data_IF_976440513737
#
_entry.id   IF_976440513737
#
_cell.length_a   1.000
_cell.length_b   1.000
_cell.length_c   1.000
_cell.angle_alpha   90.00
_cell.angle_beta   90.00
_cell.angle_gamma   90.00
#
_symmetry.space_group_name_H-M   'P 1'
#
loop_
_entity.id
_entity.type
_entity.pdbx_description
1 polymer ?
#
# COMPACT_ATOMS: atom_id res chain seq x y z
N UNK A 1 48.00 21.30 2.73
CA UNK A 1 46.67 22.11 3.54
C UNK A 1 46.71 23.12 3.58
N UNK A 2 45.55 23.77 2.71
CA UNK A 2 45.38 25.42 3.14
C UNK A 2 44.36 25.30 1.87
N UNK A 3 42.71 25.26 1.98
CA UNK A 3 41.24 25.22 1.17
C UNK A 3 41.71 26.89 0.32
N UNK A 4 41.19 27.64 -0.44
CA UNK A 4 40.23 28.89 -0.94
C UNK A 4 38.52 29.23 -0.11
N UNK A 5 38.66 30.33 0.11
CA UNK A 5 37.08 30.38 0.45
C UNK A 5 36.44 31.36 -0.67
N UNK A 6 35.33 31.69 -0.47
CA UNK A 6 34.21 32.06 -1.35
C UNK A 6 33.20 31.42 -1.90
N UNK A 7 32.66 30.79 -1.67
CA UNK A 7 31.46 29.90 -2.33
C UNK A 7 30.33 30.63 -0.76
N UNK A 8 29.55 31.62 -0.68
CA UNK A 8 28.32 31.82 0.08
C UNK A 8 27.74 32.86 -0.01
N UNK A 9 26.69 33.15 -1.30
CA UNK A 9 25.89 34.20 -1.51
C UNK A 9 24.74 33.55 -2.44
N UNK A 10 24.19 32.42 -2.03
CA UNK A 10 22.76 31.67 -2.32
C UNK A 10 21.84 31.31 -1.33
N UNK A 11 22.01 31.58 -0.03
CA UNK A 11 21.50 30.83 1.09
C UNK A 11 20.35 31.93 1.24
N UNK A 12 20.71 33.54 0.83
CA UNK A 12 19.31 34.39 1.71
C UNK A 12 18.35 34.42 1.22
N UNK A 13 18.03 33.88 0.23
CA UNK A 13 16.66 33.97 -0.91
C UNK A 13 15.94 32.81 -0.55
N UNK A 14 15.72 32.95 0.47
CA UNK A 14 14.45 31.67 0.95
C UNK A 14 13.46 31.82 2.00
N UNK A 15 13.59 32.89 2.43
CA UNK A 15 13.43 33.29 3.87
C UNK A 15 11.83 34.14 3.64
N UNK A 16 11.56 35.12 2.69
CA UNK A 16 10.23 35.38 2.46
C UNK A 16 9.33 35.09 0.75
N UNK A 17 8.80 34.14 1.37
CA UNK A 17 7.90 33.46 0.04
C UNK A 17 6.58 33.18 1.39
N UNK A 18 5.54 33.81 1.02
CA UNK A 18 4.27 33.67 1.62
C UNK A 18 4.04 32.29 1.29
N UNK A 19 3.20 31.55 2.92
CA UNK A 19 2.85 30.80 3.27
C UNK A 19 2.50 29.29 2.11
N UNK A 20 1.72 29.86 1.86
CA UNK A 20 1.07 29.40 0.40
C UNK A 20 1.87 28.58 -0.48
N UNK A 21 2.80 29.55 -0.91
CA UNK A 21 3.80 29.48 -1.95
C UNK A 21 4.96 28.26 -1.85
N UNK A 22 5.13 27.93 -0.01
CA UNK A 22 5.76 26.78 0.49
C UNK A 22 5.38 25.92 0.66
N UNK A 23 4.18 25.66 0.57
CA UNK A 23 3.21 24.40 0.76
C UNK A 23 3.40 23.82 -0.64
N UNK A 24 3.14 24.55 -1.52
CA UNK A 24 2.80 24.32 -3.16
C UNK A 24 4.12 23.76 -3.56
N UNK A 25 5.29 24.54 -3.18
CA UNK A 25 7.20 23.99 -2.85
C UNK A 25 7.08 22.54 -2.92
N UNK A 26 6.80 22.72 -1.55
CA UNK A 26 7.09 20.96 -0.62
C UNK A 26 6.31 20.05 -1.12
N UNK A 27 4.73 20.41 -1.90
CA UNK A 27 4.31 18.92 -2.71
C UNK A 27 4.74 18.99 -3.87
N UNK A 28 6.10 19.43 -4.63
CA UNK A 28 6.12 19.28 -5.58
C UNK A 28 7.60 18.64 -5.72
N UNK A 29 8.26 19.25 -4.30
CA UNK A 29 9.63 18.65 -4.28
C UNK A 29 9.44 17.05 -4.01
N UNK A 30 8.26 16.40 -3.01
CA UNK A 30 8.03 15.31 -2.46
C UNK A 30 7.90 14.25 -3.76
N UNK A 31 7.26 15.20 -5.10
CA UNK A 31 6.65 13.87 -6.15
C UNK A 31 7.65 14.15 -7.27
N UNK A 32 8.83 14.76 -7.15
CA UNK A 32 9.96 14.48 -8.29
C UNK A 32 10.71 12.87 -7.30
N UNK A 33 11.04 13.07 -5.78
CA UNK A 33 11.69 11.94 -5.33
C UNK A 33 10.75 10.70 -5.73
N UNK A 34 9.93 10.56 -5.84
CA UNK A 34 8.72 9.20 -5.73
C UNK A 34 8.47 8.87 -8.20
N UNK A 35 9.74 9.52 -8.68
CA UNK A 35 9.18 9.19 -9.93
C UNK A 35 9.98 8.37 -10.50
N UNK A 36 10.90 7.70 -9.90
CA UNK A 36 11.49 6.65 -10.70
C UNK A 36 10.89 5.03 -11.06
N UNK A 37 9.62 5.17 -11.39
CA UNK A 37 9.04 3.70 -11.72
C UNK A 37 7.33 3.57 -11.53
N UNK A 38 6.98 3.87 -11.20
CA UNK A 38 5.39 3.53 -11.03
C UNK A 38 4.27 4.39 -12.27
N UNK A 39 3.21 3.82 -13.06
CA UNK A 39 2.74 4.62 -14.09
C UNK A 39 1.73 5.49 -12.86
N UNK A 40 1.75 5.55 -11.87
CA UNK A 40 0.51 6.20 -10.80
C UNK A 40 1.42 7.73 -10.40
N UNK A 41 2.45 8.04 -10.67
CA UNK A 41 3.12 9.54 -10.68
C UNK A 41 2.62 10.20 -12.03
N UNK A 42 2.86 9.61 -12.55
CA UNK A 42 2.44 10.33 -14.37
C UNK A 42 0.90 10.42 -14.11
N UNK A 43 0.17 9.77 -13.70
CA UNK A 43 -1.27 10.29 -13.84
C UNK A 43 -1.74 11.05 -12.85
N UNK A 44 -1.00 11.53 -11.52
CA UNK A 44 -1.22 12.38 -9.92
C UNK A 44 -0.50 13.83 -10.94
N UNK A 45 0.66 13.62 -11.50
CA UNK A 45 0.69 15.21 -12.39
C UNK A 45 0.06 15.72 -13.77
N UNK A 46 -0.86 14.72 -14.40
CA UNK A 46 -1.50 15.28 -15.79
C UNK A 46 -2.72 15.48 -14.04
N UNK A 47 -3.30 14.91 -13.43
CA UNK A 47 -4.12 15.47 -12.85
C UNK A 47 -3.90 16.63 -11.97
N UNK A 48 -2.85 17.37 -11.64
CA UNK A 48 -2.30 18.32 -10.88
C UNK A 48 -2.20 19.52 -12.12
N UNK A 49 -2.01 19.24 -13.15
CA UNK A 49 -1.88 20.29 -14.29
C UNK A 49 -3.05 20.70 -14.65
N UNK A 50 -4.37 19.74 -14.75
CA UNK A 50 -5.44 19.86 -14.91
C UNK A 50 -6.28 20.83 -14.02
N UNK A 51 -6.26 20.80 -13.06
CA UNK A 51 -6.48 21.37 -11.36
C UNK A 51 -6.10 22.85 -11.72
N UNK A 52 -4.93 23.25 -12.35
CA UNK A 52 -4.48 24.69 -12.38
C UNK A 52 -4.98 24.94 -13.45
N UNK A 53 -4.99 24.31 -14.32
CA UNK A 53 -5.85 24.95 -15.86
C UNK A 53 -7.12 25.30 -15.86
N UNK A 54 -8.48 24.85 -14.71
CA UNK A 54 -9.73 25.23 -14.45
C UNK A 54 -9.16 26.10 -12.93
N UNK A 55 -8.52 26.08 -12.49
CA UNK A 55 -8.36 27.53 -11.05
C UNK A 55 -8.12 28.58 -12.10
N UNK A 56 -7.25 28.81 -13.14
CA UNK A 56 -6.95 29.81 -13.85
C UNK A 56 -8.07 30.41 -14.46
N UNK A 57 -8.78 29.36 -15.00
CA UNK A 57 -10.54 29.41 -15.53
C UNK A 57 -11.40 30.10 -14.85
N UNK A 58 -11.51 29.20 -13.58
CA UNK A 58 -12.13 30.03 -12.30
C UNK A 58 -12.13 31.35 -12.09
N UNK A 59 -10.37 32.08 -11.63
CA UNK A 59 -9.91 33.29 -11.69
C UNK A 59 -10.55 34.08 -12.98
N UNK A 60 -10.40 34.15 -13.98
CA UNK A 60 -10.39 34.69 -15.10
C UNK A 60 -12.15 35.35 -14.78
N UNK A 61 -13.01 33.99 -14.47
CA UNK A 61 -14.26 34.05 -14.74
C UNK A 61 -14.41 35.00 -13.19
N UNK A 62 -14.29 34.95 -12.32
CA UNK A 62 -14.68 35.71 -11.24
C UNK A 62 -13.79 36.97 -11.36
N UNK A 63 -12.85 37.37 -12.07
CA UNK A 63 -12.57 38.51 -12.32
C UNK A 63 -12.87 39.45 -13.65
N UNK A 64 -13.90 38.93 -14.15
CA UNK A 64 -14.76 39.36 -15.54
C UNK A 64 -16.20 39.57 -14.68
N UNK A 65 -16.65 39.10 -13.75
CA UNK A 65 -17.75 38.67 -12.78
C UNK A 65 -17.59 40.34 -11.69
N UNK A 66 -16.53 40.43 -11.50
CA UNK A 66 -16.37 41.19 -10.25
C UNK A 66 -16.25 42.93 -10.99
N UNK A 67 -15.63 42.57 -12.05
CA UNK A 67 -15.60 43.82 -13.29
C UNK A 67 -16.91 44.11 -13.63
N UNK A 68 -17.78 43.34 -13.80
CA UNK A 68 -19.06 43.91 -14.34
C UNK A 68 -19.82 44.35 -13.24
N UNK A 69 -19.73 43.88 -12.10
CA UNK A 69 -20.36 43.90 -10.69
C UNK A 69 -19.91 45.50 -10.56
N UNK A 70 -18.56 46.00 -10.45
CA UNK A 70 -18.15 47.50 -10.04
C UNK A 70 -18.31 48.44 -11.11
N UNK A 71 -18.82 47.79 -12.77
CA UNK A 71 -19.17 48.59 -13.31
C UNK A 71 -20.67 49.12 -13.48
N UNK A 72 -21.60 48.25 -12.74
CA UNK A 72 -23.22 48.53 -12.09
C UNK A 72 -22.78 48.93 -10.88
N UNK A 73 -22.23 48.71 -9.78
CA UNK A 73 -21.92 49.80 -9.19
C UNK A 73 -21.70 51.12 -9.14
N UNK A 74 -20.65 51.37 -10.29
CA UNK A 74 -20.70 52.67 -10.63
C UNK A 74 -21.58 53.92 -11.15
N UNK A 75 -22.49 52.75 -12.05
CA UNK A 75 -23.95 53.46 -12.74
C UNK A 75 -24.62 53.62 -11.93
N UNK A 76 -24.92 52.73 -10.65
CA UNK A 76 -25.98 53.23 -9.82
C UNK A 76 -25.35 54.44 -8.58
N UNK A 77 -24.09 54.50 -8.79
CA UNK A 77 -23.69 55.76 -8.10
C UNK A 77 -24.00 56.80 -8.81
N UNK A 78 -23.65 57.21 -10.01
CA UNK A 78 -23.52 58.27 -11.19
C UNK A 78 -25.22 58.77 -11.54
N UNK A 79 -25.98 58.42 -10.54
CA UNK A 79 -27.41 58.33 -10.81
C UNK A 79 -27.80 59.79 -11.16
N UNK A 80 -27.03 60.83 -11.31
CA UNK A 80 -27.74 61.44 -12.60
C UNK A 80 -28.28 61.95 -14.07
N UNK A 81 -28.07 60.97 -14.80
CA UNK A 81 -28.24 60.65 -15.78
C UNK A 81 -28.34 59.00 -16.52
N UNK A 82 -28.91 58.35 -15.68
CA UNK A 82 -28.97 56.49 -16.00
C UNK A 82 -29.91 56.31 -16.48
N UNK A 83 -30.18 56.37 -17.75
CA UNK A 83 -31.03 56.26 -19.03
C UNK A 83 -31.17 54.28 -18.53
N UNK A 84 -33.38 54.32 -18.33
CA UNK A 84 -33.57 52.76 -18.31
C UNK A 84 -33.09 51.85 -19.36
N UNK A 85 -32.49 52.24 -20.24
CA UNK A 85 -31.76 51.46 -21.26
C UNK A 85 -30.59 50.91 -21.11
N UNK A 86 -30.20 51.64 -19.91
CA UNK A 86 -28.46 51.41 -19.50
C UNK A 86 -28.77 50.39 -18.67
N UNK A 87 -29.51 50.73 -17.58
CA UNK A 87 -30.06 50.12 -16.29
C UNK A 87 -30.63 48.17 -16.73
N UNK A 88 -31.70 47.91 -17.58
CA UNK A 88 -31.88 47.07 -18.36
C UNK A 88 -30.35 45.91 -19.29
N UNK A 89 -29.61 46.83 -19.40
CA UNK A 89 -28.64 46.16 -20.14
C UNK A 89 -27.46 45.37 -19.42
N UNK A 90 -27.67 46.24 -18.43
CA UNK A 90 -26.41 46.03 -17.05
C UNK A 90 -27.08 44.28 -16.72
N UNK A 91 -28.11 44.93 -16.41
CA UNK A 91 -28.94 43.66 -15.60
C UNK A 91 -28.96 42.26 -16.33
N UNK A 92 -29.10 42.39 -17.54
CA UNK A 92 -28.58 41.15 -18.18
C UNK A 92 -27.27 40.72 -18.56
N UNK A 93 -26.21 41.25 -18.66
CA UNK A 93 -24.76 41.20 -18.52
C UNK A 93 -24.55 40.25 -17.17
N UNK A 94 -25.41 40.71 -15.94
CA UNK A 94 -24.98 40.33 -14.87
C UNK A 94 -25.30 38.97 -14.54
N UNK A 95 -27.02 38.89 -15.43
CA UNK A 95 -27.12 37.21 -15.27
C UNK A 95 -26.42 36.07 -16.05
N UNK A 96 -25.94 36.74 -17.06
CA UNK A 96 -24.84 35.80 -18.14
C UNK A 96 -23.40 35.99 -16.93
N UNK A 97 -23.13 36.51 -16.25
CA UNK A 97 -21.50 36.24 -15.78
C UNK A 97 -21.96 35.82 -14.77
N UNK A 98 -23.11 35.56 -14.01
CA UNK A 98 -22.94 35.04 -12.76
C UNK A 98 -23.39 33.66 -12.87
N UNK A 99 -24.29 33.04 -14.60
CA UNK A 99 -24.34 31.81 -14.65
C UNK A 99 -22.78 31.31 -14.93
N UNK A 100 -21.78 31.65 -16.13
CA UNK A 100 -20.73 31.61 -16.12
C UNK A 100 -19.70 31.15 -14.63
N UNK A 101 -19.75 31.88 -14.13
CA UNK A 101 -19.22 31.80 -12.90
C UNK A 101 -19.42 30.20 -12.23
N UNK A 102 -20.58 30.45 -12.41
CA UNK A 102 -21.42 29.07 -10.92
C UNK A 102 -20.73 27.72 -12.03
N UNK A 103 -20.97 28.33 -13.31
CA UNK A 103 -20.59 26.96 -14.29
C UNK A 103 -18.98 26.24 -13.75
N UNK A 104 -18.41 27.24 -14.11
CA UNK A 104 -16.78 27.33 -13.74
C UNK A 104 -16.66 27.10 -12.25
N UNK A 105 -17.21 27.64 -11.57
CA UNK A 105 -17.19 27.38 -9.78
C UNK A 105 -17.29 25.27 -9.80
N UNK A 106 -18.29 25.22 -9.80
CA UNK A 106 -18.88 23.79 -9.69
C UNK A 106 -17.34 22.84 -10.43
N UNK A 107 -17.21 23.40 -11.80
CA UNK A 107 -16.36 22.68 -12.12
C UNK A 107 -15.03 22.65 -11.52
N UNK A 108 -14.74 23.75 -10.63
CA UNK A 108 -13.29 23.47 -9.79
C UNK A 108 -13.85 22.50 -8.68
N UNK A 109 -15.39 23.19 -8.33
CA UNK A 109 -15.49 21.77 -6.91
C UNK A 109 -15.59 20.42 -7.09
N UNK A 110 -15.82 20.41 -8.68
CA UNK A 110 -15.60 18.93 -8.97
C UNK A 110 -14.29 18.64 -9.10
N UNK A 111 -13.21 19.56 -9.69
CA UNK A 111 -11.97 19.54 -9.65
C UNK A 111 -11.19 18.86 -8.03
N UNK A 112 -11.45 19.48 -7.29
CA UNK A 112 -11.16 19.19 -6.01
C UNK A 112 -11.66 17.77 -5.35
N UNK A 113 -13.17 17.48 -5.31
CA UNK A 113 -13.26 16.33 -5.09
C UNK A 113 -12.72 14.84 -5.81
N UNK A 114 -12.31 15.39 -7.26
CA UNK A 114 -11.56 14.16 -8.35
C UNK A 114 -9.91 14.31 -7.44
N UNK A 115 -9.72 14.74 -7.13
CA UNK A 115 -8.81 15.14 -6.14
C UNK A 115 -8.29 14.66 -4.85
N UNK A 116 -9.23 14.42 -4.09
CA UNK A 116 -9.56 14.11 -3.28
C UNK A 116 -10.00 12.52 -3.46
N UNK A 117 -10.53 12.07 -4.12
CA UNK A 117 -11.13 10.94 -4.35
C UNK A 117 -9.53 9.64 -4.79
N UNK A 118 -9.43 10.97 -5.71
CA UNK A 118 -7.97 10.03 -6.34
C UNK A 118 -6.93 9.55 -5.47
N UNK A 119 -6.76 10.51 -4.52
CA UNK A 119 -5.74 9.55 -3.19
C UNK A 119 -6.71 9.13 -2.44
N UNK A 120 -7.95 8.81 -2.13
CA UNK A 120 -8.53 7.78 -1.23
C UNK A 120 -8.47 6.38 -2.16
N UNK A 121 -8.51 6.36 -3.30
CA UNK A 121 -8.54 5.13 -4.06
C UNK A 121 -7.11 5.11 -4.09
N UNK A 122 -5.87 5.49 -4.05
CA UNK A 122 -4.27 5.25 -4.35
C UNK A 122 -4.07 4.54 -2.83
N UNK A 123 -4.84 5.25 -1.53
CA UNK A 123 -4.51 4.93 -0.14
C UNK A 123 -5.29 3.52 0.18
N UNK A 124 -6.10 4.06 -0.36
CA UNK A 124 -6.78 1.78 0.02
C UNK A 124 -7.03 1.08 -1.18
N UNK A 125 -5.76 1.42 -1.83
CA UNK A 125 -4.85 0.30 -3.08
C UNK A 125 -4.10 -0.48 -1.95
N UNK A 126 -3.20 0.46 -2.07
CA UNK A 126 -1.74 0.65 -0.69
C UNK A 126 -2.04 -0.08 0.24
N UNK A 127 -3.39 0.10 1.13
CA UNK A 127 -4.04 -0.72 1.96
C UNK A 127 -4.42 -1.81 1.84
N UNK A 128 -5.15 -2.26 0.98
CA UNK A 128 -5.22 -3.53 0.28
C UNK A 128 -3.66 -4.22 0.15
N UNK A 129 -2.72 -4.19 -0.68
CA UNK A 129 -1.53 -4.34 -1.15
C UNK A 129 -1.02 -4.41 0.46
N UNK A 130 -0.95 -3.66 1.27
CA UNK A 130 -0.29 -3.88 2.54
C UNK A 130 -0.93 -5.21 3.61
N UNK A 131 -2.54 -5.30 3.61
CA UNK A 131 -3.52 -6.08 4.04
C UNK A 131 -2.81 -7.78 3.50
N UNK A 132 -2.63 -7.74 1.99
CA UNK A 132 -2.21 -9.28 1.55
C UNK A 132 -1.05 -9.50 1.84
N UNK A 133 -0.02 -8.68 1.76
CA UNK A 133 1.02 -8.94 1.89
C UNK A 133 1.95 -9.01 3.89
N UNK A 134 0.90 -8.28 4.52
CA UNK A 134 1.07 -8.88 5.85
C UNK A 134 0.07 -10.34 6.37
N UNK A 135 -1.06 -10.37 5.22
CA UNK A 135 -1.76 -11.89 5.59
C UNK A 135 -0.75 -12.78 4.70
N UNK A 136 0.39 -12.57 3.31
CA UNK A 136 0.89 -13.43 3.15
C UNK A 136 2.52 -13.85 4.45
N UNK A 137 2.88 -12.49 4.96
CA UNK A 137 3.96 -12.61 5.83
C UNK A 137 3.11 -13.06 7.09
N UNK A 138 2.40 -12.86 7.70
CA UNK A 138 1.71 -13.76 8.65
C UNK A 138 1.54 -15.16 8.76
N UNK A 139 0.91 -15.67 7.18
CA UNK A 139 0.73 -16.93 6.96
C UNK A 139 2.40 -17.44 6.85
N UNK A 140 3.55 -17.19 6.21
CA UNK A 140 4.63 -17.08 6.28
C UNK A 140 5.78 -17.23 7.88
N UNK A 141 5.01 -16.37 8.27
CA UNK A 141 5.53 -16.30 10.13
C UNK A 141 4.97 -16.81 10.61
N UNK A 142 3.64 -17.03 10.85
CA UNK A 142 3.00 -18.35 11.96
C UNK A 142 3.26 -19.88 10.31
N UNK A 143 4.19 -20.74 10.77
CA UNK A 143 5.01 -20.93 10.30
C UNK A 143 3.49 -22.94 9.95
N UNK A 144 2.62 -22.45 10.06
CA UNK A 144 1.36 -23.63 9.83
C UNK A 144 1.37 -24.27 8.32
N UNK A 145 2.42 -24.09 7.27
CA UNK A 145 2.77 -24.73 5.91
C UNK A 145 3.90 -25.46 6.36
N UNK A 146 4.91 -24.94 6.83
CA UNK A 146 6.20 -25.15 6.89
C UNK A 146 6.77 -25.70 8.22
N UNK A 147 6.17 -26.04 8.64
CA UNK A 147 6.57 -26.10 9.72
C UNK A 147 5.24 -28.14 10.24
N UNK A 148 4.52 -28.00 9.64
CA UNK A 148 2.98 -28.60 9.85
C UNK A 148 3.86 -29.72 8.61
N UNK A 149 4.82 -29.43 7.82
CA UNK A 149 5.28 -30.39 6.60
C UNK A 149 6.79 -30.68 7.01
N UNK A 150 7.41 -30.25 8.14
CA UNK A 150 8.10 -31.45 8.49
C UNK A 150 8.04 -31.71 9.82
N UNK A 151 6.90 -31.54 10.77
CA UNK A 151 6.13 -32.01 11.87
C UNK A 151 6.07 -33.29 11.27
N UNK A 152 4.88 -33.52 9.57
CA UNK A 152 4.11 -34.65 9.36
C UNK A 152 5.37 -35.99 9.00
N UNK A 153 6.57 -35.61 8.66
CA UNK A 153 7.95 -35.87 8.03
C UNK A 153 8.22 -36.74 9.06
N UNK A 154 8.31 -35.82 10.26
CA UNK A 154 9.10 -36.89 11.82
C UNK A 154 8.30 -37.01 12.17
N UNK A 155 6.67 -36.98 12.24
CA UNK A 155 6.12 -38.16 12.85
C UNK A 155 5.96 -39.20 11.74
N UNK A 156 5.94 -39.54 10.50
CA UNK A 156 6.09 -40.55 9.43
C UNK A 156 7.59 -41.21 10.00
N UNK A 157 8.74 -40.56 10.03
CA UNK A 157 9.82 -41.58 10.12
C UNK A 157 9.78 -41.67 11.84
N UNK A 158 9.15 -41.37 12.31
CA UNK A 158 9.21 -41.82 14.13
C UNK A 158 8.48 -43.40 14.31
N UNK A 159 7.14 -43.11 13.23
CA UNK A 159 6.32 -43.72 13.09
C UNK A 159 6.71 -45.02 12.62
N UNK A 160 7.72 -44.88 11.60
CA UNK A 160 8.13 -46.05 10.97
C UNK A 160 9.69 -46.76 11.62
N UNK A 161 10.52 -45.67 12.60
CA UNK A 161 11.46 -46.40 13.65
C UNK A 161 10.94 -47.29 14.74
N UNK A 162 9.23 -46.72 15.11
CA UNK A 162 8.96 -47.35 16.18
C UNK A 162 8.07 -48.61 15.41
N UNK A 163 7.75 -48.96 14.61
CA UNK A 163 7.69 -50.18 13.53
C UNK A 163 8.82 -50.69 13.64
N UNK A 164 9.64 -50.64 13.13
CA UNK A 164 10.63 -51.47 13.13
C UNK A 164 11.60 -51.70 14.52
N UNK A 165 11.92 -51.15 15.81
CA UNK A 165 11.87 -51.59 16.63
C UNK A 165 10.94 -52.30 17.20
N UNK A 166 9.84 -52.21 17.33
CA UNK A 166 8.59 -53.31 17.27
C UNK A 166 8.85 -54.89 16.95
N UNK A 167 9.45 -54.82 15.73
CA UNK A 167 9.45 -56.02 14.58
C UNK A 167 10.81 -56.58 15.50
N UNK A 168 11.78 -55.48 15.75
CA UNK A 168 12.95 -56.29 16.47
C UNK A 168 12.90 -56.89 17.55
N UNK A 169 12.10 -56.20 18.15
CA UNK A 169 11.80 -56.82 20.36
C UNK A 169 10.57 -57.98 19.81
N UNK A 170 9.91 -58.70 18.75
CA UNK A 170 9.00 -59.63 18.19
C UNK A 170 10.54 -60.97 17.31
N UNK A 171 11.12 -60.38 17.46
CA UNK A 171 12.39 -61.35 16.61
C UNK A 171 13.04 -61.53 18.02
N UNK A 172 13.40 -60.85 18.75
CA UNK A 172 14.35 -61.03 19.72
C UNK A 172 13.56 -62.28 20.64
N UNK A 173 12.00 -61.90 20.98
CA UNK A 173 11.57 -62.81 21.46
C UNK A 173 11.20 -64.06 21.02
N UNK A 174 11.27 -64.22 19.78
CA UNK A 174 11.41 -65.46 18.65
C UNK A 174 12.41 -66.43 18.68
N UNK A 175 13.58 -65.49 18.96
CA UNK A 175 14.72 -66.08 18.93
C UNK A 175 15.31 -66.55 20.33
N UNK A 176 14.44 -65.96 21.23
CA UNK A 176 15.02 -66.25 22.32
C UNK A 176 13.93 -67.69 23.07
N UNK A 177 12.51 -68.06 22.34
CA UNK A 177 12.14 -69.15 22.19
C UNK A 177 12.68 -70.17 21.85
N UNK A 178 12.80 -69.59 20.65
CA UNK A 178 13.63 -70.99 19.52
C UNK A 178 14.68 -71.53 20.51
N UNK A 179 15.81 -70.77 20.99
CA UNK A 179 17.10 -70.74 22.11
C UNK A 179 16.86 -71.44 23.02
N UNK A 180 15.56 -71.12 23.64
CA UNK A 180 15.19 -71.75 24.68
C UNK A 180 14.83 -73.55 24.46
N UNK A 181 14.57 -73.81 23.46
CA UNK A 181 13.41 -75.14 22.88
C UNK A 181 14.90 -75.57 22.39
N UNK A 182 15.25 -75.19 22.02
CA UNK A 182 16.99 -75.88 21.00
C UNK A 182 17.79 -76.60 22.37
N UNK A 183 17.88 -75.78 23.29
CA UNK A 183 18.99 -76.12 24.86
C UNK A 183 17.68 -77.15 25.02
N UNK A 184 16.70 -77.04 25.47
CA UNK A 184 16.03 -78.11 25.59
C UNK A 184 16.16 -79.48 25.28
N UNK A 185 16.02 -79.50 23.82
CA UNK A 185 16.33 -80.78 22.85
C UNK A 185 17.67 -81.21 23.17
N UNK A 186 18.32 -80.05 23.28
CA UNK A 186 20.03 -80.40 23.62
C UNK A 186 20.39 -81.72 24.47
N UNK A 187 20.05 -80.65 25.99
CA UNK A 187 20.13 -81.27 26.93
C UNK A 187 19.38 -82.54 27.16
N UNK A 188 17.98 -82.88 26.89
CA UNK A 188 17.58 -84.06 26.24
C UNK A 188 18.13 -85.37 25.72
N UNK A 189 18.83 -84.54 24.33
CA UNK A 189 20.03 -85.52 23.77
C UNK A 189 20.96 -85.94 24.61
N UNK A 190 21.68 -84.97 25.20
CA UNK A 190 22.99 -85.48 26.00
C UNK A 190 22.42 -86.30 26.92
N UNK A 191 21.21 -86.29 27.76
CA UNK A 191 20.80 -87.32 29.04
C UNK A 191 20.30 -88.69 28.50
N UNK A 192 19.94 -88.30 26.94
CA UNK A 192 19.89 -89.82 26.61
C UNK A 192 21.34 -90.68 25.95
N UNK A 193 22.25 -89.76 25.32
CA UNK A 193 23.26 -90.39 25.28
C UNK A 193 24.37 -90.53 26.40
N UNK A 194 24.07 -90.06 27.49
CA UNK A 194 25.23 -90.59 28.90
C UNK A 194 24.28 -91.53 29.39
N UNK A 195 22.97 -91.85 29.66
CA UNK A 195 22.13 -92.96 29.76
C UNK A 195 22.31 -94.02 28.55
N UNK A 196 23.03 -94.24 27.47
CA UNK A 196 22.89 -95.17 26.95
C UNK A 196 24.97 -95.45 26.55
N UNK A 197 25.55 -94.43 26.60
CA UNK A 197 27.12 -94.72 27.05
C UNK A 197 27.42 -95.48 28.49
N UNK A 198 26.21 -95.36 29.53
CA UNK A 198 26.52 -96.04 30.75
C UNK A 198 26.03 -97.66 30.80
N UNK A 199 25.59 -98.37 29.53
CA UNK A 199 25.30 -99.59 29.37
C UNK A 199 26.73 -100.27 28.11
#
# INVERSE_FOLDING_TARGET
MLLPPGGRTLAFQRHCLPHALRVAKEDDAFFERESSGTPVAKIQYGLKITFIFVAVLFVDALQRMVRIAQEGAAAKSKQEMADVRTETNYSARRFYAQRNLYLTGGTLFLSLILARVFYIILDFINVQEKYSTLQQRTAKQSGANGESEEMRKRISELETELKTSQSQDRDFENLKKQASQQNAEYNRLADAHNKTSLQ
#
